data_IF_730748816445
#
_entry.id   IF_730748816445
#
_cell.length_a   1.000
_cell.length_b   1.000
_cell.length_c   1.000
_cell.angle_alpha   90.00
_cell.angle_beta   90.00
_cell.angle_gamma   90.00
#
_symmetry.space_group_name_H-M   'P 1'
#
loop_
_entity.id
_entity.type
_entity.pdbx_description
1 polymer ?
#
# COMPACT_ATOMS: atom_id res chain seq x y z
N UNK A 1 -29.77 -12.00 11.77
CA UNK A 1 -30.40 -12.94 12.25
C UNK A 1 -30.49 -13.71 11.25
N UNK A 2 -30.14 -15.44 10.76
CA UNK A 2 -30.10 -16.75 10.03
C UNK A 2 -31.73 -17.44 10.61
N UNK A 3 -32.53 -17.00 10.05
CA UNK A 3 -33.90 -17.70 10.28
C UNK A 3 -34.10 -18.35 9.12
N UNK A 4 -34.96 -19.58 9.22
CA UNK A 4 -35.54 -20.09 8.19
C UNK A 4 -37.02 -20.10 7.88
N UNK A 5 -37.34 -19.99 6.99
CA UNK A 5 -39.13 -19.35 6.15
C UNK A 5 -40.02 -20.29 6.83
N UNK A 6 -40.30 -20.02 7.84
CA UNK A 6 -41.92 -20.67 8.48
C UNK A 6 -41.63 -20.53 10.16
N UNK A 7 -39.95 -20.33 10.68
CA UNK A 7 -39.62 -20.56 12.22
C UNK A 7 -40.69 -19.55 12.70
N UNK A 8 -41.42 -19.57 14.00
CA UNK A 8 -41.83 -19.45 14.77
C UNK A 8 -41.12 -18.42 15.72
N UNK A 9 -40.42 -16.91 15.66
CA UNK A 9 -39.89 -16.26 16.28
C UNK A 9 -40.62 -15.30 17.58
N UNK A 10 -40.22 -15.96 18.72
CA UNK A 10 -40.73 -14.92 19.52
C UNK A 10 -40.05 -13.56 19.42
N UNK A 11 -40.31 -12.22 19.26
CA UNK A 11 -40.26 -11.21 19.47
C UNK A 11 -40.87 -10.08 20.40
N UNK A 12 -39.94 -9.88 21.57
CA UNK A 12 -39.67 -8.89 22.58
C UNK A 12 -39.62 -7.77 22.00
N UNK A 13 -40.65 -6.51 22.27
CA UNK A 13 -40.66 -5.40 21.48
C UNK A 13 -40.21 -4.84 22.80
N UNK A 14 -39.25 -4.25 23.20
CA UNK A 14 -38.87 -3.18 24.63
C UNK A 14 -39.20 -1.48 23.54
N UNK A 15 -40.38 -1.01 24.32
CA UNK A 15 -40.48 0.30 23.36
C UNK A 15 -39.34 1.12 24.78
N UNK A 16 -38.70 2.03 23.83
CA UNK A 16 -37.93 3.18 24.73
C UNK A 16 -38.74 4.22 24.38
N UNK A 17 -38.94 4.89 25.53
CA UNK A 17 -39.20 6.56 25.35
C UNK A 17 -38.13 7.48 25.54
N UNK A 18 -37.16 7.30 25.26
CA UNK A 18 -35.79 8.01 25.39
C UNK A 18 -35.83 9.23 24.03
N UNK A 19 -35.96 10.51 24.58
CA UNK A 19 -35.43 11.42 23.59
C UNK A 19 -34.31 11.44 22.89
N UNK A 20 -34.10 10.73 21.58
CA UNK A 20 -32.74 10.82 20.89
C UNK A 20 -31.73 11.30 21.35
N UNK A 21 -30.54 11.34 21.64
CA UNK A 21 -29.32 12.08 21.96
C UNK A 21 -28.19 11.66 20.71
N UNK A 22 -28.59 12.52 20.04
CA UNK A 22 -26.84 12.62 18.87
C UNK A 22 -25.62 12.31 19.22
N UNK A 23 -25.09 11.11 19.01
CA UNK A 23 -23.75 10.79 19.58
C UNK A 23 -22.87 12.19 19.57
N UNK A 24 -22.17 13.24 20.32
CA UNK A 24 -21.24 13.61 20.24
C UNK A 24 -20.20 13.23 18.72
N UNK A 25 -19.86 14.76 18.49
CA UNK A 25 -19.29 14.44 16.91
C UNK A 25 -17.79 14.24 17.06
N UNK A 26 -16.93 12.96 16.86
CA UNK A 26 -15.29 12.96 17.30
C UNK A 26 -14.73 14.12 16.62
N UNK A 27 -14.11 14.93 17.16
CA UNK A 27 -12.96 15.97 16.84
C UNK A 27 -12.07 15.99 15.59
N UNK A 28 -11.91 16.18 14.38
CA UNK A 28 -11.24 15.72 13.36
C UNK A 28 -10.37 17.24 13.75
N UNK A 29 -8.89 17.32 13.90
CA UNK A 29 -8.48 18.11 13.58
C UNK A 29 -7.56 18.17 12.17
N UNK A 30 -7.65 19.24 11.53
CA UNK A 30 -6.96 19.65 10.09
C UNK A 30 -8.24 19.12 8.86
N UNK A 31 -9.63 19.94 9.17
CA UNK A 31 -10.64 19.41 8.42
C UNK A 31 -10.54 20.89 7.44
N UNK A 32 -10.48 20.46 5.92
CA UNK A 32 -10.76 21.30 4.79
C UNK A 32 -10.14 21.20 4.13
N UNK A 33 -10.42 22.24 2.71
CA UNK A 33 -9.52 21.75 1.39
C UNK A 33 -8.13 22.82 1.79
N UNK A 34 -7.33 21.70 1.38
CA UNK A 34 -5.95 22.95 1.57
C UNK A 34 -5.48 23.61 0.23
N UNK A 35 -5.53 24.71 0.21
CA UNK A 35 -5.14 25.58 -1.25
C UNK A 35 -3.59 25.64 -1.24
N UNK A 36 -3.30 25.16 -2.30
CA UNK A 36 -1.95 25.22 -2.46
C UNK A 36 -0.98 26.61 -3.18
N UNK A 37 -0.10 26.86 -2.33
CA UNK A 37 0.43 28.20 -3.08
C UNK A 37 1.61 27.71 -3.70
N UNK A 38 1.40 27.93 -5.30
CA UNK A 38 2.44 27.37 -6.60
C UNK A 38 1.76 27.61 -7.80
N UNK A 39 2.43 27.90 -8.93
CA UNK A 39 1.73 27.71 -9.90
C UNK A 39 1.51 26.56 -10.81
N UNK A 40 0.33 26.43 -10.79
CA UNK A 40 -0.73 25.09 -11.70
C UNK A 40 0.23 25.12 -12.84
N UNK A 41 0.69 23.55 -12.77
CA UNK A 41 0.84 22.72 -14.22
C UNK A 41 -0.57 22.34 -14.84
N UNK A 42 -0.55 23.04 -15.89
CA UNK A 42 -2.14 22.62 -16.56
C UNK A 42 -2.52 20.99 -16.79
N UNK A 43 -3.29 20.71 -15.82
CA UNK A 43 -4.58 19.64 -16.38
C UNK A 43 -4.74 18.35 -16.17
N UNK A 44 -4.97 18.05 -14.91
CA UNK A 44 -6.00 16.69 -14.60
C UNK A 44 -7.11 16.70 -14.08
N UNK A 45 -7.85 16.78 -14.35
CA UNK A 45 -9.19 15.86 -14.18
C UNK A 45 -10.03 16.42 -12.54
N UNK A 46 -11.15 17.04 -12.61
CA UNK A 46 -11.53 17.06 -11.05
C UNK A 46 -11.82 15.68 -10.39
N UNK A 47 -11.85 16.11 -9.26
CA UNK A 47 -12.29 14.93 -8.32
C UNK A 47 -13.67 14.41 -7.98
N UNK A 48 -14.59 13.68 -8.47
CA UNK A 48 -16.02 13.12 -8.33
C UNK A 48 -15.59 13.11 -6.84
N UNK A 49 -17.15 12.81 -6.31
CA UNK A 49 -17.70 13.02 -4.55
C UNK A 49 -17.11 11.86 -4.79
N UNK A 50 -16.39 11.37 -3.28
CA UNK A 50 -15.69 10.07 -2.57
C UNK A 50 -16.80 9.15 -2.11
N UNK A 51 -17.40 7.81 -3.30
CA UNK A 51 -17.72 6.81 -2.68
C UNK A 51 -16.69 6.19 -1.68
N UNK A 52 -17.72 5.80 -0.69
CA UNK A 52 -17.01 4.78 0.33
C UNK A 52 -15.51 4.13 0.03
N UNK A 53 -14.88 3.91 0.70
CA UNK A 53 -13.80 2.82 1.08
C UNK A 53 -13.72 1.44 0.54
N UNK A 54 -14.27 1.36 -1.08
CA UNK A 54 -13.89 -0.49 -1.10
C UNK A 54 -12.34 -0.46 -0.55
N UNK A 55 -12.15 -1.53 -0.50
CA UNK A 55 -10.97 -1.87 -0.21
C UNK A 55 -10.63 -1.97 -2.27
N UNK A 56 -9.44 -1.10 -1.92
CA UNK A 56 -8.40 -1.18 -3.06
C UNK A 56 -8.02 -2.77 -3.32
N UNK A 57 -8.15 -3.00 -4.27
CA UNK A 57 -7.69 -4.85 -4.52
C UNK A 57 -6.43 -4.51 -4.91
N UNK A 58 -5.71 -4.39 -4.15
CA UNK A 58 -4.19 -4.48 -4.87
C UNK A 58 -4.49 -5.59 -5.35
N UNK A 59 -4.33 -5.80 -6.57
CA UNK A 59 -3.50 -6.18 -8.01
C UNK A 59 -2.66 -7.28 -7.02
N UNK A 60 -2.61 -8.32 -6.06
CA UNK A 60 -1.40 -8.21 -5.40
C UNK A 60 -0.78 -9.31 -6.24
N UNK A 61 0.58 -8.17 -6.42
CA UNK A 61 1.50 -9.02 -7.24
C UNK A 61 2.15 -10.15 -6.88
N UNK A 62 2.34 -11.06 -7.80
CA UNK A 62 2.33 -12.49 -7.29
C UNK A 62 3.18 -12.64 -6.04
N UNK A 63 2.76 -13.24 -4.89
CA UNK A 63 3.43 -12.93 -3.38
C UNK A 63 5.25 -13.52 -3.78
N UNK A 64 6.22 -13.09 -4.00
CA UNK A 64 7.38 -13.87 -3.57
C UNK A 64 7.29 -15.30 -2.85
N UNK A 65 8.00 -16.34 -3.15
CA UNK A 65 7.69 -17.61 -2.29
C UNK A 65 8.40 -17.20 -1.35
N UNK A 66 7.99 -16.87 0.11
CA UNK A 66 8.56 -16.74 1.11
C UNK A 66 8.84 -18.85 1.90
N UNK A 67 10.07 -18.11 2.45
CA UNK A 67 10.36 -19.82 2.99
C UNK A 67 9.94 -19.28 4.88
N UNK A 68 8.98 -19.08 5.35
CA UNK A 68 8.93 -19.11 6.57
C UNK A 68 10.00 -19.44 7.67
N UNK A 69 10.43 -20.49 7.72
CA UNK A 69 11.76 -21.20 8.29
C UNK A 69 13.18 -20.39 8.06
N UNK A 70 13.18 -19.33 7.29
CA UNK A 70 14.28 -17.98 6.64
C UNK A 70 13.88 -17.05 7.36
N UNK A 71 15.22 -16.46 7.66
CA UNK A 71 15.02 -14.76 7.86
C UNK A 71 14.20 -14.01 7.01
N UNK A 72 13.17 -13.09 7.11
CA UNK A 72 12.61 -12.75 6.13
C UNK A 72 12.28 -11.13 6.61
N UNK A 73 12.80 -10.37 5.68
CA UNK A 73 12.58 -8.78 5.56
C UNK A 73 11.65 -8.34 4.89
N UNK A 74 11.18 -7.24 5.33
CA UNK A 74 10.07 -6.82 4.97
C UNK A 74 10.43 -5.39 4.04
N UNK A 75 10.58 -5.17 3.02
CA UNK A 75 10.77 -3.72 2.20
C UNK A 75 9.28 -3.14 1.52
N UNK A 76 9.62 -1.95 1.56
CA UNK A 76 8.84 -0.77 1.10
C UNK A 76 9.36 -0.05 -0.19
N UNK A 77 8.65 -0.62 -1.00
CA UNK A 77 9.17 0.32 -2.45
C UNK A 77 7.97 1.45 -2.70
N UNK A 78 8.73 2.36 -3.49
CA UNK A 78 7.98 3.39 -3.95
C UNK A 78 8.13 3.25 -5.46
N UNK A 79 7.12 3.32 -5.91
CA UNK A 79 7.16 3.19 -7.45
C UNK A 79 7.26 4.60 -7.69
N UNK A 80 7.61 5.18 -9.38
CA UNK A 80 7.36 6.31 -9.95
C UNK A 80 6.40 6.78 -10.58
N UNK A 81 5.53 6.25 -10.59
CA UNK A 81 3.67 6.42 -10.39
C UNK A 81 3.20 7.04 -8.84
N UNK A 82 4.26 7.61 -8.12
CA UNK A 82 3.56 7.50 -6.81
C UNK A 82 3.20 6.83 -5.72
N UNK A 83 3.00 5.17 -6.20
CA UNK A 83 2.35 4.28 -5.43
C UNK A 83 3.47 3.67 -4.59
N UNK A 84 2.87 3.08 -3.60
CA UNK A 84 3.60 1.92 -2.58
C UNK A 84 3.53 0.83 -2.76
N UNK A 85 4.83 -0.42 -2.73
CA UNK A 85 4.36 -1.32 -2.87
C UNK A 85 5.06 -2.17 -1.41
N UNK A 86 4.51 -3.14 -0.44
CA UNK A 86 5.28 -3.15 0.74
C UNK A 86 4.78 -5.08 -0.01
N UNK A 87 6.29 -5.37 0.28
CA UNK A 87 6.08 -6.86 0.68
C UNK A 87 7.06 -7.79 1.25
N UNK A 88 7.29 -8.95 1.60
CA UNK A 88 8.31 -9.43 2.29
C UNK A 88 9.25 -10.55 1.65
N UNK A 89 10.12 -10.18 1.83
CA UNK A 89 11.45 -11.17 1.20
C UNK A 89 12.26 -11.86 2.17
N UNK A 90 13.00 -13.58 2.04
CA UNK A 90 13.73 -13.69 2.35
C UNK A 90 15.27 -13.12 2.69
N UNK A 91 15.92 -13.04 3.68
CA UNK A 91 17.23 -12.48 3.22
C UNK A 91 18.26 -13.07 1.72
N UNK A 92 17.66 -14.62 1.70
CA UNK A 92 18.61 -14.86 0.62
C UNK A 92 18.31 -14.82 -0.99
N UNK A 93 17.25 -13.82 -0.58
CA UNK A 93 16.40 -13.00 -2.17
C UNK A 93 17.83 -11.99 -2.68
N UNK A 94 17.83 -12.09 -3.89
CA UNK A 94 18.49 -10.87 -4.68
C UNK A 94 17.75 -9.52 -4.74
N UNK A 95 18.16 -8.88 -5.39
CA UNK A 95 18.04 -7.27 -5.73
C UNK A 95 17.21 -7.90 -7.18
N UNK A 96 17.66 -8.77 -8.19
CA UNK A 96 17.20 -9.30 -8.87
C UNK A 96 15.79 -9.33 -9.17
N UNK A 97 15.32 -10.28 -8.01
CA UNK A 97 14.07 -10.34 -7.59
C UNK A 97 12.69 -9.56 -7.35
N UNK A 98 13.24 -8.62 -6.49
CA UNK A 98 12.89 -7.35 -6.35
C UNK A 98 12.56 -6.31 -7.55
N UNK A 99 13.61 -6.24 -8.75
CA UNK A 99 13.60 -6.47 -9.66
C UNK A 99 11.92 -6.74 -10.53
N UNK A 100 12.44 -8.36 -10.87
CA UNK A 100 10.87 -8.78 -11.07
C UNK A 100 9.71 -8.78 -10.33
N UNK A 101 10.40 -8.77 -8.91
CA UNK A 101 8.32 -8.34 -8.08
C UNK A 101 8.23 -6.81 -9.36
N UNK A 102 8.73 -5.70 -9.03
CA UNK A 102 8.34 -4.37 -9.44
C UNK A 102 7.77 -4.66 -11.08
N UNK A 103 8.41 -5.13 -11.55
CA UNK A 103 8.29 -5.34 -12.99
C UNK A 103 6.82 -6.13 -13.51
N UNK A 104 6.34 -6.56 -12.41
CA UNK A 104 5.19 -7.65 -12.60
C UNK A 104 3.92 -6.92 -12.19
N UNK A 105 4.77 -5.86 -10.87
CA UNK A 105 3.33 -5.69 -10.26
C UNK A 105 2.85 -3.97 -11.03
N UNK A 106 3.97 -3.14 -11.78
CA UNK A 106 3.55 -2.02 -13.09
C UNK A 106 3.82 -2.03 -13.63
N UNK A 107 3.09 -2.22 -14.96
CA UNK A 107 2.72 -2.25 -16.36
C UNK A 107 3.95 -0.95 -16.36
N UNK A 108 3.67 0.12 -16.03
CA UNK A 108 4.58 1.52 -16.70
C UNK A 108 6.37 0.84 -16.31
N UNK A 109 6.40 0.11 -15.01
CA UNK A 109 8.06 -0.21 -15.05
C UNK A 109 8.52 -1.40 -16.02
N UNK A 110 7.58 -1.59 -17.28
CA UNK A 110 8.07 -2.85 -18.16
C UNK A 110 7.96 -1.89 -19.36
N UNK A 111 7.69 -0.93 -19.55
CA UNK A 111 7.82 -0.31 -20.76
C UNK A 111 8.79 0.90 -21.02
N UNK A 112 9.16 1.63 -19.45
CA UNK A 112 10.34 2.52 -19.32
C UNK A 112 11.75 1.94 -18.29
N UNK A 113 12.82 2.68 -18.99
CA UNK A 113 13.95 2.00 -17.97
C UNK A 113 13.83 2.77 -16.67
N UNK A 114 14.33 2.30 -15.50
CA UNK A 114 14.39 2.66 -13.91
C UNK A 114 15.57 1.67 -13.42
N UNK A 115 16.04 2.92 -12.55
CA UNK A 115 16.68 1.86 -11.22
C UNK A 115 16.53 1.64 -9.86
N UNK A 116 16.33 0.86 -9.32
CA UNK A 116 16.05 0.93 -7.42
C UNK A 116 17.32 1.78 -7.08
N UNK A 117 16.72 2.58 -6.16
CA UNK A 117 17.89 3.26 -5.33
C UNK A 117 17.20 3.28 -4.00
N UNK A 118 18.14 2.94 -2.94
CA UNK A 118 18.42 3.34 -1.56
C UNK A 118 17.86 4.37 -1.10
N UNK A 119 17.38 4.72 0.04
CA UNK A 119 16.86 6.24 0.74
C UNK A 119 17.82 6.51 1.74
N UNK A 120 18.53 5.68 2.19
CA UNK A 120 20.07 6.33 3.14
C UNK A 120 20.78 5.32 3.30
N UNK A 121 22.08 4.97 3.43
CA UNK A 121 22.96 6.33 2.24
C UNK A 121 22.09 5.88 0.85
N UNK A 122 21.63 7.24 0.26
CA UNK A 122 21.17 7.39 -1.24
C UNK A 122 22.47 6.68 -2.60
N UNK A 123 21.96 5.33 -2.69
CA UNK A 123 22.93 4.68 -3.52
C UNK A 123 21.83 3.71 -4.53
N UNK A 124 22.02 3.81 -6.17
CA UNK A 124 21.92 3.36 -7.13
C UNK A 124 21.91 1.48 -7.12
N UNK A 125 20.90 1.09 -6.92
CA UNK A 125 21.37 -0.43 -6.92
C UNK A 125 21.02 -1.08 -8.53
N UNK A 126 21.86 -1.04 -9.14
CA UNK A 126 22.06 -1.57 -10.96
C UNK A 126 22.45 -2.74 -10.63
N UNK A 127 23.19 -3.92 -9.13
CA UNK A 127 24.01 -4.76 -9.58
C UNK A 127 22.30 -6.00 -8.96
N UNK A 128 21.95 -6.64 -10.21
CA UNK A 128 20.95 -7.56 -9.56
C UNK A 128 21.12 -8.72 -9.04
N UNK A 129 22.67 -9.39 -9.14
CA UNK A 129 22.84 -10.37 -8.31
C UNK A 129 22.84 -10.09 -6.58
N UNK A 130 23.46 -9.11 -6.19
CA UNK A 130 23.45 -8.77 -4.89
C UNK A 130 22.20 -9.41 -3.91
N UNK A 131 22.33 -10.17 -2.95
CA UNK A 131 21.81 -10.39 -1.61
C UNK A 131 21.53 -9.65 -1.17
N UNK A 132 19.90 -9.84 -0.43
CA UNK A 132 19.57 -8.50 0.26
C UNK A 132 19.60 -8.66 1.81
N UNK A 133 20.46 -9.53 2.23
CA UNK A 133 20.83 -10.34 3.32
C UNK A 133 22.54 -9.72 3.62
N UNK A 134 23.39 -9.03 2.46
CA UNK A 134 24.55 -8.55 2.52
C UNK A 134 24.72 -7.26 2.67
N UNK A 135 23.33 -6.61 2.25
CA UNK A 135 23.35 -5.29 2.18
C UNK A 135 22.58 -4.41 3.76
N UNK A 136 23.25 -4.18 4.05
CA UNK A 136 23.61 -3.51 5.69
C UNK A 136 22.39 -2.80 5.94
N UNK A 137 21.89 -2.04 4.57
CA UNK A 137 20.61 -0.96 4.37
C UNK A 137 19.32 -2.12 4.45
N UNK A 138 19.29 -3.24 4.21
CA UNK A 138 18.29 -3.93 4.37
C UNK A 138 18.13 -5.37 5.10
N UNK A 139 18.90 -5.23 6.25
CA UNK A 139 19.14 -6.22 7.36
C UNK A 139 17.48 -5.79 8.48
N UNK A 140 17.24 -5.29 8.29
CA UNK A 140 16.40 -4.40 9.49
C UNK A 140 15.07 -4.27 8.57
N UNK A 141 14.70 -4.64 7.00
CA UNK A 141 13.92 -3.73 6.39
C UNK A 141 14.04 -2.53 5.96
N UNK A 142 13.52 -2.40 4.82
CA UNK A 142 14.16 -1.02 3.85
C UNK A 142 13.32 -0.16 3.49
N UNK A 143 13.31 1.36 3.07
CA UNK A 143 12.60 1.81 1.56
C UNK A 143 13.79 1.84 0.22
N UNK A 144 13.00 1.29 -0.67
CA UNK A 144 13.65 1.78 -2.28
C UNK A 144 13.35 2.16 -2.90
N UNK A 145 13.25 2.94 -3.57
CA UNK A 145 12.42 3.90 -4.32
C UNK A 145 13.04 4.12 -6.21
N UNK A 146 12.04 3.76 -6.78
CA UNK A 146 12.15 3.49 -8.49
C UNK A 146 12.57 4.98 -8.66
N UNK A 147 13.51 5.16 -9.43
CA UNK A 147 14.11 6.22 -10.53
C UNK A 147 13.94 5.68 -11.64
N UNK A 148 13.20 6.75 -12.40
CA UNK A 148 13.18 6.63 -13.94
C UNK A 148 14.57 6.82 -14.49
N UNK A 149 14.54 6.17 -15.37
CA UNK A 149 16.00 6.81 -16.20
C UNK A 149 15.57 7.68 -17.24
#
# INVERSE_FOLDING_TARGET
MNVQAGQEVDVEIKQHDEKYVKPKPKYKPFSGAGQRLGSPTPGVRAPAPAAAPTPSQSTEPAKPDIDESQPTVTLQIRLGDGSRLTSRFNTSHTIGDVYQFVTAASPSSQSRPWVLMTTFPSKDLSDKSVVLGDMAEFKRGGVVVQKWQ
#
